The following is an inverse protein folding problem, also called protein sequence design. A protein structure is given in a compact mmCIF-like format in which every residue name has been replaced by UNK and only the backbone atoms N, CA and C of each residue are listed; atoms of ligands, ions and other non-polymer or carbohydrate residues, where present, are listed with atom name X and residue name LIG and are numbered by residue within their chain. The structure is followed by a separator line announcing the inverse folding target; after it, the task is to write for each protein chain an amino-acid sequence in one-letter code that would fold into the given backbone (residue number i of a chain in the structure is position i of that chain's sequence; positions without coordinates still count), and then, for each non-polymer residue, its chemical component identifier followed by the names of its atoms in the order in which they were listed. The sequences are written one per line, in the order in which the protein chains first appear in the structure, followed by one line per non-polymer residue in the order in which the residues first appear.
data_IF_131598962950
#
_entry.id   IF_131598962950
#
_cell.length_a   1.000
_cell.length_b   1.000
_cell.length_c   1.000
_cell.angle_alpha   90.00
_cell.angle_beta   90.00
_cell.angle_gamma   90.00
#
_symmetry.space_group_name_H-M   'P 1'
#
loop_
_entity.id
_entity.type
_entity.pdbx_description
1 polymer ?
#
# COMPACT_ATOMS: atom_id res chain seq x y z
N UNK A 1 -37.93 4.15 15.71
CA UNK A 1 -37.79 2.83 15.31
C UNK A 1 -37.74 2.19 14.26
N UNK A 2 -36.87 1.80 12.95
CA UNK A 2 -36.36 1.33 11.99
C UNK A 2 -37.91 0.43 11.86
N UNK A 3 -38.39 0.52 11.02
CA UNK A 3 -39.49 -0.66 10.29
C UNK A 3 -38.87 -1.35 9.49
N UNK A 4 -37.51 -1.61 9.54
CA UNK A 4 -36.75 -2.80 8.94
C UNK A 4 -35.32 -2.35 9.24
N UNK A 5 -34.80 -3.25 10.35
CA UNK A 5 -33.36 -3.31 11.17
C UNK A 5 -32.76 -3.37 9.84
N UNK A 6 -31.74 -1.90 9.35
CA UNK A 6 -30.20 -1.97 8.60
C UNK A 6 -29.46 -2.79 8.86
N UNK A 7 -28.92 -3.27 10.04
CA UNK A 7 -28.34 -3.69 11.10
C UNK A 7 -28.49 -5.44 11.58
N UNK A 8 -28.11 -6.63 11.31
CA UNK A 8 -28.45 -7.45 11.62
C UNK A 8 -26.86 -8.38 12.13
N UNK A 9 -27.29 -9.27 13.07
CA UNK A 9 -26.39 -10.08 13.95
C UNK A 9 -26.95 -11.67 13.59
N UNK A 10 -25.94 -12.36 13.47
CA UNK A 10 -26.20 -14.13 13.69
C UNK A 10 -25.17 -14.82 14.64
N UNK A 11 -25.64 -14.78 15.48
CA UNK A 11 -24.81 -15.40 16.61
C UNK A 11 -24.51 -16.71 16.39
N UNK A 12 -25.09 -17.89 15.69
CA UNK A 12 -25.21 -18.97 15.43
C UNK A 12 -24.00 -18.97 14.17
N UNK A 13 -23.98 -18.18 13.23
CA UNK A 13 -22.89 -17.93 12.55
C UNK A 13 -21.54 -17.27 12.91
N UNK A 14 -21.57 -16.57 13.98
CA UNK A 14 -20.19 -15.59 14.40
C UNK A 14 -20.42 -14.48 13.40
N UNK A 15 -21.34 -13.88 12.45
CA UNK A 15 -21.23 -12.69 11.74
C UNK A 15 -22.11 -11.72 12.19
N UNK A 16 -21.64 -10.58 11.22
CA UNK A 16 -22.83 -8.90 11.10
C UNK A 16 -22.80 -9.10 9.92
N UNK A 17 -23.99 -8.19 9.56
CA UNK A 17 -24.15 -7.40 8.76
C UNK A 17 -25.36 -5.90 8.36
N UNK A 18 -24.51 -4.90 7.91
CA UNK A 18 -24.84 -3.92 8.00
C UNK A 18 -25.43 -3.53 6.52
N UNK A 19 -26.82 -3.66 6.01
CA UNK A 19 -26.99 -3.27 4.73
C UNK A 19 -27.17 -2.27 4.13
N UNK A 20 -27.20 -0.98 4.90
CA UNK A 20 -27.05 0.20 4.92
C UNK A 20 -25.84 0.74 4.13
N UNK A 21 -24.52 0.10 4.99
CA UNK A 21 -23.05 0.53 4.25
C UNK A 21 -22.61 -0.20 3.28
N UNK A 22 -23.31 -1.84 3.56
CA UNK A 22 -22.62 -3.07 2.88
C UNK A 22 -21.82 -3.79 3.55
N UNK A 23 -21.55 -3.04 4.65
CA UNK A 23 -19.93 -3.60 5.36
C UNK A 23 -20.98 -5.01 6.47
N UNK A 24 -19.77 -5.88 6.49
CA UNK A 24 -20.08 -7.10 7.56
C UNK A 24 -18.75 -8.13 7.34
N UNK A 25 -19.13 -9.08 8.80
CA UNK A 25 -17.62 -9.73 8.94
C UNK A 25 -17.66 -10.57 10.24
N UNK A 26 -16.60 -10.88 10.97
CA UNK A 26 -17.15 -11.57 12.25
C UNK A 26 -17.12 -10.74 13.10
N UNK A 27 -16.99 -11.42 14.42
CA UNK A 27 -16.84 -10.73 15.54
C UNK A 27 -15.66 -9.65 15.85
N UNK A 28 -14.55 -10.39 15.11
CA UNK A 28 -12.95 -9.50 15.03
C UNK A 28 -13.15 -8.17 14.48
N UNK A 29 -13.28 -8.49 13.46
CA UNK A 29 -13.82 -7.30 11.80
C UNK A 29 -15.08 -6.16 12.58
N UNK A 30 -15.59 -6.67 13.45
CA UNK A 30 -16.85 -5.66 14.31
C UNK A 30 -16.15 -5.04 15.48
N UNK A 31 -15.29 -5.33 15.93
CA UNK A 31 -14.58 -4.44 16.98
C UNK A 31 -13.42 -3.25 15.82
N UNK A 32 -13.30 -4.01 15.14
CA UNK A 32 -12.12 -3.66 14.41
C UNK A 32 -12.78 -1.76 14.15
N UNK A 33 -14.07 -2.53 13.46
CA UNK A 33 -15.03 -1.14 12.63
C UNK A 33 -15.15 -0.18 14.14
N UNK A 34 -15.44 -0.51 15.27
CA UNK A 34 -16.02 -0.13 16.00
C UNK A 34 -15.24 0.81 17.11
N UNK A 35 -13.97 0.01 17.62
CA UNK A 35 -12.82 0.44 17.76
C UNK A 35 -11.68 1.44 16.85
N UNK A 36 -12.01 1.63 15.92
CA UNK A 36 -10.97 1.78 15.04
C UNK A 36 -9.89 1.08 15.44
N UNK A 37 -9.15 0.29 15.21
CA UNK A 37 -8.09 -0.60 15.49
C UNK A 37 -7.68 -1.72 14.54
N UNK A 38 -6.81 -1.92 14.58
CA UNK A 38 -6.16 -3.38 14.09
C UNK A 38 -6.59 -4.45 14.86
N UNK A 39 -6.32 -5.30 13.30
CA UNK A 39 -6.64 -6.82 14.46
C UNK A 39 -6.12 -7.48 15.12
N UNK A 40 -5.16 -7.65 15.25
CA UNK A 40 -4.25 -7.39 16.39
C UNK A 40 -4.90 -6.99 17.94
N UNK A 41 -4.99 -5.41 17.61
CA UNK A 41 -5.82 -5.23 19.00
C UNK A 41 -7.30 -5.21 19.28
N UNK A 42 -8.11 -5.30 18.26
CA UNK A 42 -9.23 -6.04 18.01
C UNK A 42 -9.58 -7.76 18.83
N UNK A 43 -8.53 -8.57 18.67
CA UNK A 43 -8.34 -9.44 19.37
C UNK A 43 -8.03 -9.45 20.60
N UNK A 44 -6.72 -8.33 21.32
CA UNK A 44 -6.62 -8.14 22.53
C UNK A 44 -7.44 -7.81 23.19
N UNK A 45 -8.28 -6.93 22.60
CA UNK A 45 -9.84 -6.51 23.29
C UNK A 45 -10.72 -7.23 23.81
N UNK A 46 -11.17 -8.24 22.86
CA UNK A 46 -11.80 -9.40 22.66
C UNK A 46 -11.44 -10.31 24.40
N UNK A 47 -10.04 -10.88 23.83
CA UNK A 47 -9.82 -11.57 24.86
C UNK A 47 -10.13 -10.63 26.44
N UNK A 48 -9.39 -9.92 26.47
CA UNK A 48 -9.44 -9.01 27.64
C UNK A 48 -10.70 -9.17 28.12
N UNK A 49 -12.28 -8.94 27.56
CA UNK A 49 -13.54 -8.95 27.72
C UNK A 49 -13.94 -9.76 28.21
N UNK A 50 -13.29 -11.35 27.53
CA UNK A 50 -13.49 -12.55 27.91
C UNK A 50 -12.86 -13.65 28.69
N UNK A 51 -11.57 -12.80 29.34
CA UNK A 51 -10.81 -13.00 30.50
C UNK A 51 -9.65 -14.16 29.71
N UNK A 52 -9.89 -14.34 28.43
CA UNK A 52 -9.29 -15.28 27.74
C UNK A 52 -7.84 -14.84 27.91
N UNK A 53 -6.74 -15.68 28.36
CA UNK A 53 -5.15 -15.38 27.94
C UNK A 53 -4.59 -15.82 27.02
N UNK A 54 -4.22 -14.42 26.03
CA UNK A 54 -3.64 -15.08 25.03
C UNK A 54 -1.67 -15.12 25.63
N UNK A 55 -1.13 -15.94 24.53
CA UNK A 55 0.22 -15.92 24.48
C UNK A 55 0.76 -15.35 23.77
N UNK A 56 0.97 -14.29 23.86
CA UNK A 56 1.73 -13.20 23.12
C UNK A 56 2.60 -13.88 22.15
N UNK A 57 2.92 -14.75 21.29
CA UNK A 57 4.22 -14.85 20.77
C UNK A 57 5.41 -13.95 20.63
N UNK A 58 5.79 -14.18 21.48
CA UNK A 58 6.75 -12.30 21.15
C UNK A 58 7.87 -12.74 20.12
N UNK A 59 7.83 -11.83 19.15
CA UNK A 59 8.74 -12.39 18.05
C UNK A 59 9.80 -12.13 18.35
N UNK A 60 10.92 -13.08 17.95
CA UNK A 60 12.15 -13.17 18.26
C UNK A 60 12.46 -11.76 17.66
N UNK A 61 13.82 -11.00 18.28
CA UNK A 61 14.19 -9.94 17.47
C UNK A 61 14.73 -9.78 16.33
N UNK A 62 15.06 -11.05 16.11
CA UNK A 62 15.14 -11.02 14.84
C UNK A 62 13.46 -11.34 13.25
N UNK A 63 13.02 -11.76 14.04
CA UNK A 63 11.04 -11.67 13.31
C UNK A 63 11.19 -10.26 13.46
N UNK A 64 11.19 -9.65 14.56
CA UNK A 64 10.83 -8.26 14.85
C UNK A 64 11.43 -7.17 13.72
N UNK A 65 12.73 -7.81 13.28
CA UNK A 65 13.66 -6.52 12.63
C UNK A 65 13.26 -6.74 10.54
N UNK A 66 12.87 -8.24 10.92
CA UNK A 66 12.52 -8.46 9.35
C UNK A 66 10.89 -8.11 8.99
N UNK A 67 10.13 -8.04 9.69
CA UNK A 67 8.91 -7.16 9.98
C UNK A 67 8.78 -5.71 9.41
N UNK A 68 9.89 -5.01 10.26
CA UNK A 68 10.05 -3.83 10.21
C UNK A 68 11.07 -3.63 8.80
N UNK A 69 11.91 -4.41 7.98
CA UNK A 69 12.35 -4.06 6.98
C UNK A 69 11.47 -4.52 5.86
N UNK A 70 10.41 -5.31 5.66
CA UNK A 70 9.41 -5.46 5.47
C UNK A 70 8.37 -4.52 4.97
N UNK A 71 8.10 -3.94 6.10
CA UNK A 71 6.99 -2.94 6.48
C UNK A 71 7.65 -1.45 5.84
N UNK A 72 8.92 -1.46 6.15
CA UNK A 72 9.96 -0.11 5.38
C UNK A 72 9.78 -0.38 3.56
N UNK A 73 10.37 -1.72 3.15
CA UNK A 73 9.95 -1.64 1.80
C UNK A 73 8.43 -1.42 1.09
N UNK A 74 7.79 -1.99 1.72
CA UNK A 74 6.08 -1.70 1.38
C UNK A 74 6.12 0.34 1.05
N UNK A 75 6.41 0.93 2.47
CA UNK A 75 6.32 2.33 2.31
C UNK A 75 7.24 3.16 1.34
N UNK A 76 8.28 2.35 0.68
CA UNK A 76 9.24 3.03 -0.09
C UNK A 76 8.57 2.55 -1.46
N UNK A 77 7.83 1.52 -1.74
CA UNK A 77 7.14 1.06 -2.90
C UNK A 77 5.58 1.58 -3.45
N UNK A 78 5.14 1.95 -2.35
CA UNK A 78 4.26 2.94 -2.42
C UNK A 78 4.17 4.42 -2.52
N UNK A 79 5.21 4.94 -2.12
CA UNK A 79 6.09 6.48 -2.57
C UNK A 79 6.28 6.52 -3.46
N UNK A 80 7.17 5.13 -4.36
CA UNK A 80 7.61 5.48 -5.77
C UNK A 80 6.66 5.24 -6.68
N UNK A 81 5.33 4.33 -6.28
CA UNK A 81 4.37 4.36 -7.01
C UNK A 81 3.73 5.52 -6.89
N UNK A 82 2.99 6.63 -6.05
CA UNK A 82 2.19 7.65 -6.15
C UNK A 82 3.32 8.68 -6.83
N UNK A 83 4.41 8.69 -6.50
CA UNK A 83 5.69 9.38 -7.40
C UNK A 83 5.56 9.74 -8.89
N UNK A 84 5.64 7.76 -9.53
CA UNK A 84 5.47 7.77 -10.85
C UNK A 84 4.24 7.98 -11.80
N UNK A 85 3.24 8.11 -10.19
CA UNK A 85 1.84 8.28 -11.05
C UNK A 85 1.43 9.97 -11.48
N UNK A 86 1.79 10.39 -9.98
CA UNK A 86 2.62 11.70 -10.15
C UNK A 86 3.15 12.23 -11.83
N UNK A 87 4.65 11.82 -11.77
CA UNK A 87 5.09 12.28 -12.89
C UNK A 87 4.61 12.00 -14.22
N UNK A 88 3.58 10.80 -14.44
CA UNK A 88 2.73 10.62 -15.45
C UNK A 88 1.84 12.06 -15.71
N UNK A 89 1.37 12.57 -14.60
CA UNK A 89 0.10 13.60 -15.08
C UNK A 89 0.67 15.00 -14.66
N UNK A 90 1.75 15.34 -14.33
CA UNK A 90 2.17 16.30 -13.70
C UNK A 90 3.72 17.03 -14.81
N UNK A 91 3.95 16.21 -14.96
CA UNK A 91 4.97 16.59 -15.99
C UNK A 91 5.03 16.85 -17.72
N UNK A 92 5.60 17.37 -18.24
CA UNK A 92 5.61 17.53 -19.80
C UNK A 92 5.88 16.25 -20.48
N UNK A 93 6.70 15.57 -19.71
CA UNK A 93 7.18 14.91 -20.43
C UNK A 93 6.74 13.13 -20.04
N UNK A 94 5.95 13.64 -18.77
CA UNK A 94 4.80 12.00 -18.11
C UNK A 94 3.74 12.17 -19.40
N UNK A 95 3.78 13.61 -19.37
CA UNK A 95 2.18 13.57 -20.65
C UNK A 95 2.52 13.35 -21.93
N UNK A 96 3.53 13.70 -22.46
CA UNK A 96 3.42 13.67 -23.72
C UNK A 96 4.63 12.22 -24.21
N UNK A 97 4.63 11.72 -23.15
CA UNK A 97 5.59 10.55 -23.43
C UNK A 97 4.89 9.23 -23.12
N UNK A 98 4.27 9.16 -21.66
CA UNK A 98 4.17 8.02 -20.77
C UNK A 98 2.51 7.75 -21.22
N UNK A 99 1.72 9.49 -20.88
CA UNK A 99 0.11 8.97 -21.31
C UNK A 99 -0.08 8.96 -22.69
N UNK A 100 0.77 9.16 -23.82
CA UNK A 100 0.39 9.36 -25.82
C UNK A 100 0.78 7.72 -25.56
N UNK A 101 2.03 7.06 -25.03
CA UNK A 101 1.87 5.32 -24.83
C UNK A 101 0.82 4.96 -24.57
N UNK A 102 0.37 5.21 -23.53
CA UNK A 102 -0.79 4.24 -22.78
C UNK A 102 -2.20 4.76 -24.08
N UNK A 103 -2.47 5.82 -24.21
CA UNK A 103 -3.61 5.73 -25.04
C UNK A 103 -3.20 5.63 -26.60
N UNK A 104 -2.33 5.54 -26.98
CA UNK A 104 -1.86 4.43 -28.51
C UNK A 104 -2.03 3.08 -27.98
N UNK A 105 -1.90 2.55 -27.23
CA UNK A 105 -2.44 0.86 -26.77
C UNK A 105 -3.58 0.84 -26.12
N UNK A 106 -4.52 2.10 -25.91
CA UNK A 106 -6.34 1.42 -25.98
C UNK A 106 -6.75 1.63 -24.56
N UNK A 107 -5.25 2.46 -23.67
CA UNK A 107 -5.87 2.12 -22.12
C UNK A 107 -7.08 3.84 -21.82
N UNK A 108 -7.95 3.63 -21.43
CA UNK A 108 -8.79 5.14 -21.37
C UNK A 108 -8.20 5.19 -19.98
N UNK A 109 -8.24 7.14 -20.07
CA UNK A 109 -7.63 8.02 -18.61
C UNK A 109 -8.44 7.39 -17.28
N UNK A 110 -9.46 6.54 -17.42
CA UNK A 110 -10.17 5.66 -16.19
C UNK A 110 -9.32 5.09 -16.14
N UNK A 111 -9.10 4.05 -16.54
CA UNK A 111 -8.24 2.82 -16.28
C UNK A 111 -7.20 3.26 -15.91
N UNK A 112 -6.05 4.41 -16.76
CA UNK A 112 -4.38 4.47 -16.06
C UNK A 112 -5.03 5.13 -14.54
N UNK A 113 -5.90 5.96 -14.05
CA UNK A 113 -6.22 6.47 -12.98
C UNK A 113 -6.67 5.13 -11.95
N UNK A 114 -7.45 4.42 -12.41
CA UNK A 114 -7.81 3.12 -11.50
C UNK A 114 -6.55 2.16 -11.32
N UNK A 115 -5.85 2.02 -12.08
CA UNK A 115 -4.71 1.18 -11.67
C UNK A 115 -3.35 2.30 -11.00
N UNK A 116 -3.24 3.33 -11.37
CA UNK A 116 -2.32 4.15 -10.53
C UNK A 116 -1.04 3.97 -11.31
N UNK A 117 -1.45 4.26 -12.71
CA UNK A 117 -0.35 4.19 -13.84
C UNK A 117 0.84 4.76 -13.81
N UNK A 118 2.14 5.16 -13.92
CA UNK A 118 3.11 5.77 -13.78
C UNK A 118 4.14 6.13 -14.76
N UNK A 119 4.53 6.71 -14.73
CA UNK A 119 5.69 6.91 -16.06
C UNK A 119 7.04 7.29 -15.22
N UNK A 120 8.53 7.42 -15.27
CA UNK A 120 9.40 7.19 -14.58
C UNK A 120 10.03 8.02 -15.80
N UNK A 121 10.90 9.31 -15.75
CA UNK A 121 11.62 10.04 -16.43
C UNK A 121 12.91 9.85 -16.65
N UNK A 122 13.28 10.01 -17.72
CA UNK A 122 14.53 9.60 -18.40
C UNK A 122 15.84 10.32 -17.52
N UNK A 123 15.43 11.27 -16.77
CA UNK A 123 16.68 11.78 -16.18
C UNK A 123 17.53 9.97 -14.85
N UNK A 124 18.58 10.60 -15.07
CA UNK A 124 19.68 9.32 -13.87
C UNK A 124 19.00 8.96 -12.78
N UNK A 125 18.66 10.08 -12.27
CA UNK A 125 18.48 10.01 -9.91
C UNK A 125 16.92 11.38 -10.11
N UNK A 126 16.59 11.21 -10.92
CA UNK A 126 15.24 12.09 -10.56
C UNK A 126 13.84 11.01 -9.30
N UNK A 127 13.84 9.98 -9.61
CA UNK A 127 13.13 9.45 -8.50
C UNK A 127 13.88 9.47 -7.13
N UNK A 128 15.21 8.78 -7.37
CA UNK A 128 16.37 8.34 -6.29
C UNK A 128 16.46 9.74 -5.07
N UNK A 129 16.43 10.85 -5.89
CA UNK A 129 16.91 12.17 -5.59
C UNK A 129 15.50 12.75 -4.58
N UNK A 130 14.11 13.03 -4.91
CA UNK A 130 13.44 12.96 -4.70
C UNK A 130 13.09 11.79 -3.54
N UNK A 131 12.95 10.78 -3.35
CA UNK A 131 13.07 9.91 -2.55
C UNK A 131 13.72 10.35 -1.21
N UNK A 132 15.27 10.46 -1.55
CA UNK A 132 16.43 10.82 -0.45
C UNK A 132 15.79 11.89 0.57
N UNK A 133 15.27 12.98 -1.10
CA UNK A 133 14.94 14.44 -0.18
C UNK A 133 13.49 14.24 1.00
N UNK A 134 12.55 13.03 0.51
CA UNK A 134 11.34 12.86 1.52
C UNK A 134 11.88 12.40 2.54
N UNK A 135 13.29 11.97 2.83
CA UNK A 135 13.62 11.60 4.37
C UNK A 135 13.86 9.90 4.00
N UNK A 136 13.50 9.04 2.81
CA UNK A 136 13.65 7.45 2.76
C UNK A 136 15.37 7.00 2.64
N UNK A 137 15.28 6.08 3.01
CA UNK A 137 16.48 5.28 3.11
C UNK A 137 17.44 4.70 1.73
N UNK A 138 18.61 5.54 1.21
CA UNK A 138 19.49 4.45 0.07
C UNK A 138 19.24 3.35 0.75
N UNK A 139 18.95 2.58 1.07
CA UNK A 139 19.55 1.00 1.33
C UNK A 139 18.04 0.24 0.98
N UNK A 140 17.02 1.08 1.65
CA UNK A 140 15.70 0.38 0.97
C UNK A 140 14.85 0.91 -0.47
N UNK A 141 15.96 1.84 -1.10
CA UNK A 141 15.83 2.01 -2.55
C UNK A 141 16.20 0.58 -3.21
N UNK A 142 17.72 0.41 -2.83
CA UNK A 142 18.13 -0.20 -3.47
C UNK A 142 17.67 -1.66 -3.38
N UNK A 143 17.41 -2.15 -1.87
CA UNK A 143 16.74 -3.92 -1.78
C UNK A 143 15.31 -3.94 -2.50
N UNK A 144 14.55 -2.43 -2.53
CA UNK A 144 13.49 -2.68 -3.21
C UNK A 144 13.77 -2.59 -4.99
N UNK A 145 14.86 -2.70 -5.17
CA UNK A 145 15.24 -2.35 -6.95
C UNK A 145 14.74 -0.77 -7.67
N UNK A 146 14.19 -0.35 -6.72
CA UNK A 146 14.14 1.11 -7.72
C UNK A 146 15.64 1.99 -7.77
N UNK A 147 16.26 2.32 -6.77
CA UNK A 147 17.46 2.53 -7.37
C UNK A 147 18.86 1.33 -7.66
N UNK A 148 19.99 1.71 -8.25
CA UNK A 148 20.92 0.87 -8.59
C UNK A 148 22.20 1.90 -7.74
N UNK A 149 23.11 1.07 -6.83
CA UNK A 149 24.17 1.76 -6.53
C UNK A 149 25.29 1.31 -7.34
N UNK A 150 25.80 2.78 -7.65
CA UNK A 150 26.78 2.86 -8.48
C UNK A 150 28.38 2.30 -8.13
N UNK A 151 29.57 1.70 -8.66
CA UNK A 151 31.01 1.73 -8.51
C UNK A 151 31.32 2.95 -7.75
N UNK A 152 30.90 3.85 -8.16
CA UNK A 152 31.16 5.53 -7.67
C UNK A 152 30.45 5.72 -6.22
N UNK A 153 30.08 5.07 -6.10
CA UNK A 153 28.74 5.06 -4.43
C UNK A 153 27.52 5.69 -4.87
N UNK A 154 27.01 6.78 -5.69
CA UNK A 154 26.17 7.42 -6.50
C UNK A 154 24.84 6.12 -6.51
N UNK A 155 23.77 6.52 -6.40
CA UNK A 155 22.56 6.00 -7.06
C UNK A 155 21.93 6.66 -8.14
N UNK A 156 21.57 5.59 -8.92
CA UNK A 156 20.22 5.85 -10.08
C UNK A 156 19.59 5.25 -10.45
N UNK A 157 18.28 5.86 -10.78
CA UNK A 157 17.24 5.49 -10.88
C UNK A 157 17.25 3.57 -12.21
N UNK A 158 16.27 2.68 -11.09
CA UNK A 158 16.21 1.65 -12.45
C UNK A 158 15.35 1.48 -13.24
N UNK A 159 14.39 2.31 -13.35
CA UNK A 159 13.37 2.75 -14.40
C UNK A 159 13.19 3.83 -15.13
N UNK A 160 14.16 4.22 -15.59
CA UNK A 160 14.38 5.67 -16.57
C UNK A 160 14.00 5.39 -18.35
N UNK A 161 13.16 6.37 -18.35
CA UNK A 161 12.35 6.53 -19.94
C UNK A 161 11.10 5.81 -19.59
N UNK A 162 10.23 5.28 -18.67
CA UNK A 162 9.45 3.94 -18.67
C UNK A 162 8.14 4.17 -18.39
N UNK A 163 7.23 3.63 -19.31
CA UNK A 163 6.00 3.58 -17.96
C UNK A 163 6.12 2.39 -17.15
N UNK A 164 5.26 2.56 -15.88
CA UNK A 164 5.16 1.69 -14.67
C UNK A 164 4.26 1.13 -14.77
N UNK A 165 3.91 0.09 -14.43
CA UNK A 165 2.41 -0.23 -13.86
C UNK A 165 2.50 -1.17 -12.17
N UNK A 166 1.78 -0.39 -11.16
CA UNK A 166 2.16 -0.94 -9.83
C UNK A 166 1.53 -2.34 -10.24
N UNK A 167 1.79 -3.33 -8.90
CA UNK A 167 1.40 -4.71 -8.72
C UNK A 167 0.62 -4.78 -7.55
N UNK A 168 -0.33 -4.70 -6.87
CA UNK A 168 -0.94 -4.70 -5.73
C UNK A 168 -1.16 -6.47 -5.08
N UNK A 169 -0.88 -6.55 -3.81
CA UNK A 169 -1.08 -7.41 -3.01
C UNK A 169 -2.72 -7.86 -3.16
N UNK A 170 -3.26 -8.59 -2.88
CA UNK A 170 -4.56 -8.94 -2.10
C UNK A 170 -4.48 -7.97 -0.91
N UNK A 171 -3.72 -7.81 -0.50
CA UNK A 171 -4.07 -6.42 1.05
C UNK A 171 -4.09 -5.20 0.38
N UNK A 172 -4.29 -5.14 -0.71
CA UNK A 172 -3.99 -3.67 -1.55
C UNK A 172 -2.73 -3.03 -1.33
N UNK A 173 -1.44 -3.28 -0.72
CA UNK A 173 -0.16 -2.60 -0.71
C UNK A 173 0.54 -3.11 -2.42
N UNK A 174 1.29 -2.31 -2.86
CA UNK A 174 2.58 -2.00 -3.67
C UNK A 174 3.26 -2.74 -3.59
#
# INVERSE_FOLDING_TARGET
DEKTPSFVVSPSKGIWKDFSSGKGGSMVTFVMEIEHCSYPEAIRHIAKKYGIEIEETQLSPQAKQEADERESLYVVTEYAAQWFHEQLHQTPEGRNVGLTYFRQRGFSDATIEKFGLGYSPEAWSAFTEAALKAGYQAEYLETSGLSIRRDDGRYTDRFRGRVVFPIHSFSGRV
#
